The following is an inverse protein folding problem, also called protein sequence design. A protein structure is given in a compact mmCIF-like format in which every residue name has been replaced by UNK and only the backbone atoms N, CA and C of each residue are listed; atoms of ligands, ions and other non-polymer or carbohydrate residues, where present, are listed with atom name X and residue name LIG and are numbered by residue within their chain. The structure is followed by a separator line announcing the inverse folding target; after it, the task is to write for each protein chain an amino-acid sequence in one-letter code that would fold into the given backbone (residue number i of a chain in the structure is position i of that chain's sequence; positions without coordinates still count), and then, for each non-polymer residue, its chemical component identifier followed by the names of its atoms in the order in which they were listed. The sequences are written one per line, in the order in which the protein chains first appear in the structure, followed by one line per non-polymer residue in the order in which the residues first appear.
data_IF_910739620768
#
_entry.id   IF_910739620768
#
_cell.length_a   1.000
_cell.length_b   1.000
_cell.length_c   1.000
_cell.angle_alpha   90.00
_cell.angle_beta   90.00
_cell.angle_gamma   90.00
#
_symmetry.space_group_name_H-M   'P 1'
#
loop_
_entity.id
_entity.type
_entity.pdbx_description
1 polymer ?
#
# COMPACT_ATOMS: atom_id res chain seq x y z
N UNK A 1 3.11 -13.15 -15.34
CA UNK A 1 3.93 -12.36 -14.64
C UNK A 1 2.73 -11.11 -14.02
N UNK A 2 2.54 -10.72 -13.39
CA UNK A 2 2.11 -9.00 -12.64
C UNK A 2 2.85 -8.32 -12.96
N UNK A 3 2.94 -7.09 -13.25
CA UNK A 3 3.30 -5.69 -13.48
C UNK A 3 3.22 -5.63 -12.32
N UNK A 4 4.42 -4.77 -11.80
CA UNK A 4 4.79 -4.19 -10.68
C UNK A 4 4.23 -2.46 -10.64
N UNK A 5 3.85 -1.96 -9.12
CA UNK A 5 3.19 -0.83 -9.02
C UNK A 5 3.88 0.26 -8.91
N UNK A 6 3.93 1.20 -9.86
CA UNK A 6 5.25 2.12 -9.13
C UNK A 6 4.60 3.33 -8.19
N UNK A 7 4.72 4.21 -7.61
CA UNK A 7 4.62 5.27 -6.78
C UNK A 7 3.42 6.05 -7.09
N UNK A 8 3.22 6.28 -8.32
CA UNK A 8 1.79 6.65 -8.38
C UNK A 8 0.93 5.58 -9.14
N UNK A 9 1.07 4.67 -9.14
CA UNK A 9 0.02 3.95 -9.14
C UNK A 9 -0.24 3.64 -8.23
N UNK A 10 0.79 3.44 -7.08
CA UNK A 10 0.17 2.88 -5.55
C UNK A 10 -0.93 3.30 -4.94
N UNK A 11 -0.08 5.30 -5.34
CA UNK A 11 -1.01 6.27 -4.66
C UNK A 11 -2.63 6.57 -5.18
N UNK A 12 -2.46 6.03 -6.52
CA UNK A 12 -4.05 5.69 -7.09
C UNK A 12 -4.94 4.69 -6.54
N UNK A 13 -4.25 3.80 -6.66
CA UNK A 13 -5.04 2.63 -6.09
C UNK A 13 -5.45 3.04 -3.99
N UNK A 14 -4.41 3.51 -3.69
CA UNK A 14 -4.98 3.57 -2.28
C UNK A 14 -5.54 4.95 -1.98
N UNK A 15 -5.78 5.96 -2.94
CA UNK A 15 -6.44 6.89 -3.23
C UNK A 15 -5.63 8.32 -2.03
N UNK A 16 -4.47 8.05 -2.00
CA UNK A 16 -3.31 9.16 -1.68
C UNK A 16 -2.40 9.81 -2.32
N UNK A 17 -1.85 10.99 -2.15
CA UNK A 17 -1.07 11.80 -3.06
C UNK A 17 0.19 10.82 -2.70
N UNK A 18 0.98 10.94 -4.35
CA UNK A 18 2.65 10.42 -4.32
C UNK A 18 3.02 11.17 -2.98
N UNK A 19 3.28 12.00 -3.07
CA UNK A 19 3.94 12.87 -1.47
C UNK A 19 3.59 12.42 -0.54
N UNK A 20 2.35 12.20 0.01
CA UNK A 20 2.41 11.59 1.58
C UNK A 20 2.59 10.81 1.44
N UNK A 21 3.00 9.33 0.13
CA UNK A 21 3.37 8.09 0.46
C UNK A 21 5.15 8.26 0.77
N UNK A 22 5.02 9.56 0.11
CA UNK A 22 6.95 9.52 -0.18
C UNK A 22 7.02 9.45 2.21
N UNK A 23 6.60 10.82 2.07
CA UNK A 23 6.24 11.11 3.28
C UNK A 23 5.81 9.90 4.76
N UNK A 24 5.21 9.09 4.17
CA UNK A 24 5.13 7.86 5.01
C UNK A 24 5.97 6.71 4.96
N UNK A 25 6.66 6.57 3.54
CA UNK A 25 7.86 5.81 3.54
C UNK A 25 8.67 5.89 4.67
N UNK A 26 9.05 7.52 4.71
CA UNK A 26 9.95 7.63 6.24
C UNK A 26 9.88 7.88 7.07
N UNK A 27 8.56 8.18 7.57
CA UNK A 27 8.24 8.63 8.82
C UNK A 27 7.37 7.57 9.26
N UNK A 28 6.55 6.79 8.77
CA UNK A 28 5.95 6.12 9.33
C UNK A 28 5.55 5.02 8.02
N UNK A 29 7.08 3.90 7.72
CA UNK A 29 6.33 2.97 6.92
C UNK A 29 5.47 1.55 7.10
N UNK A 30 4.87 1.38 8.24
CA UNK A 30 4.08 0.97 8.62
C UNK A 30 2.55 1.29 7.95
N UNK A 31 2.38 2.49 7.45
CA UNK A 31 1.30 3.22 6.60
C UNK A 31 1.30 2.91 5.15
N UNK A 32 2.18 1.79 4.99
CA UNK A 32 2.60 1.70 3.57
C UNK A 32 2.77 0.55 3.31
N UNK A 33 2.33 -0.41 2.42
CA UNK A 33 2.55 -1.76 2.10
C UNK A 33 3.82 -2.04 1.60
N UNK A 34 4.21 -3.15 1.67
CA UNK A 34 5.81 -3.88 1.63
C UNK A 34 6.30 -3.43 0.33
N UNK A 35 7.24 -2.79 0.11
CA UNK A 35 7.81 -3.06 -1.37
C UNK A 35 8.94 -3.83 -1.90
N UNK A 36 8.88 -3.97 -3.30
CA UNK A 36 10.27 -4.85 -3.81
C UNK A 36 11.26 -3.79 -3.45
N UNK A 37 12.46 -4.97 -3.36
CA UNK A 37 13.59 -4.58 -3.38
C UNK A 37 14.70 -4.98 -4.70
N UNK A 38 14.43 -4.11 -5.12
CA UNK A 38 14.93 -4.35 -6.41
C UNK A 38 16.86 -4.51 -6.11
N UNK A 39 17.52 -5.25 -6.94
CA UNK A 39 19.46 -5.11 -6.36
C UNK A 39 19.64 -3.94 -7.19
N UNK A 40 20.58 -3.32 -7.00
CA UNK A 40 21.18 -2.49 -7.87
C UNK A 40 20.31 -1.19 -8.57
N UNK A 41 19.32 -0.86 -7.62
CA UNK A 41 18.48 0.29 -7.66
C UNK A 41 17.56 1.03 -6.47
N UNK A 42 17.25 2.00 -6.67
CA UNK A 42 16.36 3.01 -5.52
C UNK A 42 14.86 2.85 -5.99
N UNK A 43 14.88 2.21 -7.23
CA UNK A 43 13.26 2.32 -7.73
C UNK A 43 12.07 1.94 -6.42
N UNK A 44 11.16 2.45 -6.78
CA UNK A 44 10.15 2.16 -5.26
C UNK A 44 8.93 1.69 -6.60
N UNK A 45 9.02 -0.09 -5.87
CA UNK A 45 8.18 -0.52 -6.71
C UNK A 45 7.03 -1.76 -5.87
N UNK A 46 6.04 -1.96 -6.09
CA UNK A 46 5.69 -2.79 -5.51
C UNK A 46 4.28 -3.92 -5.86
N UNK A 47 4.53 -4.98 -5.52
CA UNK A 47 4.00 -5.95 -6.09
C UNK A 47 2.19 -6.35 -5.56
N UNK A 48 1.82 -6.06 -6.36
CA UNK A 48 0.06 -6.40 -5.93
C UNK A 48 -0.36 -7.43 -5.60
N UNK A 49 0.01 -8.35 -5.40
CA UNK A 49 -0.26 -9.17 -4.31
C UNK A 49 0.16 -9.10 -2.84
N UNK A 50 1.22 -8.14 -2.58
CA UNK A 50 1.39 -7.95 -1.41
C UNK A 50 0.79 -6.82 -0.85
N UNK A 51 0.66 -5.60 -2.20
CA UNK A 51 -0.75 -4.68 -1.54
C UNK A 51 -1.86 -5.00 -1.15
N UNK A 52 -2.16 -6.39 -2.01
CA UNK A 52 -3.30 -6.91 -1.46
C UNK A 52 -3.31 -7.51 -0.12
N UNK A 53 -2.60 -8.20 0.63
CA UNK A 53 -2.25 -8.76 1.55
C UNK A 53 -2.07 -7.79 2.56
N UNK A 54 -1.50 -7.10 2.50
CA UNK A 54 -0.93 -5.80 2.95
C UNK A 54 -2.80 -4.66 3.26
N UNK A 55 -3.45 -5.07 2.04
CA UNK A 55 -4.92 -4.45 2.61
C UNK A 55 -6.01 -5.08 3.81
N UNK A 56 -5.62 -6.46 3.16
CA UNK A 56 -6.39 -7.91 4.52
C UNK A 56 -6.01 -7.60 5.32
N UNK A 57 -4.80 -7.40 5.78
CA UNK A 57 -4.39 -7.10 6.87
C UNK A 57 -4.49 -5.96 8.05
N UNK A 58 -5.32 -5.22 6.78
CA UNK A 58 -5.60 -3.55 7.57
C UNK A 58 -7.08 -3.39 7.67
N UNK A 59 -7.58 -4.15 6.98
CA UNK A 59 -8.94 -4.22 7.06
C UNK A 59 -9.70 -4.71 7.95
N UNK A 60 -10.52 -3.67 8.42
CA UNK A 60 -11.21 -4.06 9.87
C UNK A 60 -12.90 -5.41 8.79
N UNK A 61 -12.37 -6.29 9.53
CA UNK A 61 -13.26 -7.26 9.02
C UNK A 61 -14.21 -7.80 9.96
N UNK A 62 -14.84 -7.42 10.68
CA UNK A 62 -15.39 -7.76 11.44
C UNK A 62 -16.55 -7.76 11.53
N UNK A 63 -16.36 -8.12 10.64
CA UNK A 63 -18.05 -8.60 10.74
C UNK A 63 -18.51 -7.53 10.79
N UNK A 64 -17.60 -7.03 10.79
CA UNK A 64 -18.40 -6.41 11.19
C UNK A 64 -18.93 -5.79 10.97
N UNK A 65 -19.09 -5.86 10.24
CA UNK A 65 -19.68 -5.03 9.69
C UNK A 65 -19.99 -4.57 9.50
N UNK A 66 -20.56 -4.66 9.48
CA UNK A 66 -20.80 -3.26 9.33
C UNK A 66 -20.86 -2.97 9.04
N UNK A 67 -20.95 -2.45 10.12
CA UNK A 67 -21.15 -2.38 9.96
C UNK A 67 -21.22 -1.24 9.87
N UNK A 68 -21.02 -0.68 9.68
CA UNK A 68 -21.08 0.03 9.69
C UNK A 68 -20.50 0.38 9.88
N UNK A 69 -20.70 0.79 10.03
CA UNK A 69 -20.16 1.59 10.04
C UNK A 69 -19.48 2.44 10.52
N UNK A 70 -19.05 2.33 10.51
CA UNK A 70 -18.21 2.93 10.44
C UNK A 70 -17.88 3.75 9.77
N UNK A 71 -18.16 3.89 10.23
CA UNK A 71 -17.69 4.73 9.50
C UNK A 71 -17.69 4.53 9.74
#
# INVERSE_FOLDING_TARGET
MQPLLDLNDLARLLGRSPETLKSDLRRNPDAVPPRVQLPGTRLLRWRVADVEAWLDAHTEVSGQIGLGGQA
#
